data_IF_874472284687
#
_entry.id   IF_874472284687
#
_cell.length_a   1.000
_cell.length_b   1.000
_cell.length_c   1.000
_cell.angle_alpha   90.00
_cell.angle_beta   90.00
_cell.angle_gamma   90.00
#
_symmetry.space_group_name_H-M   'P 1'
#
loop_
_entity.id
_entity.type
_entity.pdbx_description
1 polymer ?
#
# COMPACT_ATOMS: atom_id res chain seq x y z
N UNK A 1 6.82 6.26 7.20
CA UNK A 1 7.61 6.45 5.54
C UNK A 1 7.70 5.73 5.41
N UNK A 2 9.11 4.43 5.53
CA UNK A 2 9.59 2.69 5.36
C UNK A 2 8.70 2.32 4.97
N UNK A 3 7.48 2.01 5.48
CA UNK A 3 6.42 1.19 4.81
C UNK A 3 6.06 2.11 3.02
N UNK A 4 5.48 3.34 2.90
CA UNK A 4 5.14 3.87 1.28
C UNK A 4 6.60 3.36 0.67
N UNK A 5 8.20 3.18 0.90
CA UNK A 5 8.89 3.19 0.37
C UNK A 5 9.06 1.65 -0.72
N UNK A 6 8.71 0.97 0.66
CA UNK A 6 8.93 -0.62 0.67
C UNK A 6 7.81 -1.07 -0.40
N UNK A 7 6.39 -0.06 -0.57
CA UNK A 7 5.32 -0.41 -0.96
C UNK A 7 6.38 -0.37 -2.82
N UNK A 8 6.88 1.61 -3.02
CA UNK A 8 7.14 2.00 -4.01
C UNK A 8 8.23 1.06 -5.14
N UNK A 9 8.95 0.27 -4.07
CA UNK A 9 9.74 -0.30 -4.62
C UNK A 9 9.56 -2.10 -5.18
N UNK A 10 8.89 -2.55 -4.04
CA UNK A 10 8.14 -3.79 -4.52
C UNK A 10 6.82 -4.39 -5.45
N UNK A 11 6.21 -3.36 -5.33
CA UNK A 11 4.86 -4.01 -6.00
C UNK A 11 5.07 -3.47 -7.63
N UNK A 12 5.94 -2.46 -7.95
CA UNK A 12 6.23 -2.44 -9.37
C UNK A 12 7.10 -3.27 -10.29
N UNK A 13 8.24 -4.37 -9.55
CA UNK A 13 8.64 -5.25 -9.62
C UNK A 13 8.47 -6.74 -9.43
N UNK A 14 7.88 -7.16 -8.25
CA UNK A 14 6.97 -8.56 -7.62
C UNK A 14 6.90 -9.21 -9.19
N UNK A 15 5.93 -8.77 -9.97
CA UNK A 15 5.20 -9.33 -11.08
C UNK A 15 6.39 -9.74 -12.79
N UNK A 16 6.97 -8.19 -12.44
CA UNK A 16 7.95 -7.99 -13.49
C UNK A 16 8.99 -8.94 -13.69
N UNK A 17 10.13 -9.05 -12.00
CA UNK A 17 10.95 -10.05 -11.60
C UNK A 17 10.85 -11.67 -12.15
N UNK A 18 9.80 -12.12 -11.99
CA UNK A 18 9.19 -13.35 -11.98
C UNK A 18 9.33 -13.82 -14.17
N UNK A 19 8.46 -12.84 -14.40
CA UNK A 19 8.84 -12.90 -16.27
C UNK A 19 10.18 -12.69 -16.29
N UNK A 20 10.99 -11.55 -15.93
CA UNK A 20 12.06 -11.40 -16.22
C UNK A 20 13.30 -12.97 -16.46
N UNK A 21 13.03 -13.73 -14.54
CA UNK A 21 14.05 -14.28 -14.32
C UNK A 21 12.91 -15.91 -14.83
N UNK A 22 12.57 -15.86 -15.70
CA UNK A 22 11.61 -17.18 -16.00
C UNK A 22 11.04 -17.98 -15.20
N UNK A 23 11.47 -17.60 -13.39
CA UNK A 23 10.45 -18.33 -12.91
C UNK A 23 9.17 -18.38 -12.66
N UNK A 24 8.85 -17.58 -13.36
CA UNK A 24 6.73 -17.96 -14.22
C UNK A 24 6.46 -19.37 -14.34
N UNK A 25 7.37 -19.74 -14.92
CA UNK A 25 7.10 -21.23 -15.45
C UNK A 25 7.68 -22.23 -14.39
N UNK A 26 8.53 -21.98 -13.27
CA UNK A 26 8.65 -22.63 -12.16
C UNK A 26 7.52 -22.77 -11.25
N UNK A 27 6.94 -21.53 -11.16
CA UNK A 27 5.32 -21.63 -10.36
C UNK A 27 4.44 -22.08 -11.13
N UNK A 28 4.12 -22.21 -12.38
CA UNK A 28 3.50 -22.98 -13.22
C UNK A 28 3.12 -24.36 -13.40
N UNK A 29 4.36 -25.00 -12.71
CA UNK A 29 4.53 -26.22 -12.68
C UNK A 29 4.16 -26.79 -11.16
N UNK A 30 3.84 -26.05 -10.54
CA UNK A 30 3.49 -25.89 -8.78
C UNK A 30 1.73 -26.18 -9.09
N UNK A 31 0.96 -26.89 -7.97
CA UNK A 31 -0.87 -26.52 -8.33
C UNK A 31 -0.57 -25.62 -7.74
N UNK A 32 -0.88 -24.27 -7.86
CA UNK A 32 -1.09 -22.98 -7.42
C UNK A 32 -1.71 -21.92 -8.52
N UNK A 33 -2.78 -21.42 -8.31
CA UNK A 33 -3.45 -20.80 -8.95
C UNK A 33 -3.01 -19.04 -9.46
N UNK A 34 -3.26 -18.55 -9.94
CA UNK A 34 -2.91 -17.29 -10.69
C UNK A 34 -3.07 -16.52 -9.38
N UNK A 35 -4.64 -16.84 -8.82
CA UNK A 35 -5.39 -15.87 -8.03
C UNK A 35 -4.48 -15.87 -6.46
N UNK A 36 -3.88 -17.08 -5.94
CA UNK A 36 -3.15 -17.15 -4.96
C UNK A 36 -1.89 -16.62 -5.00
N UNK A 37 -1.12 -16.83 -6.49
CA UNK A 37 0.08 -16.02 -6.63
C UNK A 37 0.28 -14.48 -6.28
N UNK A 38 -0.77 -14.00 -6.91
CA UNK A 38 -0.77 -12.58 -6.38
C UNK A 38 -1.90 -12.26 -5.32
N UNK A 39 -2.65 -12.97 -4.93
CA UNK A 39 -2.84 -12.64 -3.52
C UNK A 39 -1.53 -12.60 -2.48
N UNK A 40 -1.21 -13.30 -2.22
CA UNK A 40 -0.17 -13.81 -1.62
C UNK A 40 1.29 -12.75 -1.75
N UNK A 41 1.61 -12.01 -2.69
CA UNK A 41 1.76 -10.79 -2.80
C UNK A 41 1.81 -9.42 -2.20
N UNK A 42 0.14 -9.25 -2.66
CA UNK A 42 -0.70 -8.37 -2.24
C UNK A 42 -0.61 -8.69 -0.81
N UNK A 43 -0.92 -9.63 0.33
CA UNK A 43 -0.98 -10.09 1.51
C UNK A 43 0.48 -9.43 2.24
N UNK A 44 1.18 -10.35 1.46
CA UNK A 44 2.95 -9.35 1.82
C UNK A 44 2.95 -8.29 1.92
N UNK A 45 2.43 -7.50 0.79
CA UNK A 45 2.86 -6.15 1.52
C UNK A 45 1.90 -5.29 1.78
N UNK A 46 0.83 -5.33 1.61
CA UNK A 46 -0.55 -5.06 2.35
C UNK A 46 -0.98 -5.93 4.00
N UNK A 47 -0.15 -6.49 4.53
CA UNK A 47 -0.38 -7.34 5.83
C UNK A 47 0.62 -7.46 6.51
N UNK A 48 1.69 -8.33 5.84
CA UNK A 48 2.68 -8.71 6.29
C UNK A 48 4.10 -7.43 6.78
N UNK A 49 3.94 -6.78 5.45
CA UNK A 49 5.06 -5.58 5.91
C UNK A 49 4.73 -4.89 7.04
N UNK A 50 3.26 -4.28 7.37
CA UNK A 50 2.40 -3.46 8.17
C UNK A 50 2.66 -4.52 9.37
N UNK A 51 2.30 -5.64 9.73
CA UNK A 51 2.61 -6.21 10.99
C UNK A 51 4.25 -6.45 11.28
N UNK A 52 5.02 -6.15 10.42
CA UNK A 52 6.62 -6.58 10.95
C UNK A 52 6.88 -5.02 11.15
N UNK A 53 6.47 -4.03 10.46
CA UNK A 53 6.42 -2.25 11.04
C UNK A 53 5.99 -2.56 12.14
N UNK A 54 4.80 -2.62 13.12
CA UNK A 54 4.43 -2.52 13.96
C UNK A 54 5.03 -3.11 15.09
N UNK A 55 5.70 -4.93 14.79
CA UNK A 55 6.39 -5.50 15.88
C UNK A 55 7.52 -4.68 16.15
N UNK A 56 8.30 -4.39 15.31
CA UNK A 56 9.46 -3.29 15.45
C UNK A 56 9.20 -2.02 16.52
N UNK A 57 8.22 -1.57 15.66
CA UNK A 57 7.93 -0.48 17.05
C UNK A 57 7.42 -0.68 18.15
N UNK A 58 6.54 -1.55 18.14
CA UNK A 58 6.83 -2.46 19.53
C UNK A 58 8.02 -2.40 20.50
N UNK A 59 8.75 -3.58 19.66
CA UNK A 59 9.72 -3.60 20.21
C UNK A 59 11.06 -2.61 20.61
N UNK A 60 10.82 -1.27 19.85
CA UNK A 60 11.61 -0.38 20.02
C UNK A 60 10.74 0.83 21.26
N UNK A 61 9.57 0.56 21.62
CA UNK A 61 8.80 1.35 22.48
C UNK A 61 8.97 0.77 24.20
N UNK A 62 9.18 -0.49 23.89
CA UNK A 62 9.40 -1.61 25.09
C UNK A 62 10.83 -1.26 25.29
N UNK A 63 12.04 -1.39 24.44
CA UNK A 63 13.33 -0.82 25.32
C UNK A 63 13.39 0.67 25.54
N UNK A 64 12.82 1.37 24.79
CA UNK A 64 12.78 2.90 25.45
C UNK A 64 11.95 2.77 26.66
N UNK A 65 11.21 2.08 26.96
CA UNK A 65 10.11 2.06 28.34
C UNK A 65 11.75 1.54 29.29
N UNK A 66 12.15 0.41 29.01
CA UNK A 66 13.00 -0.41 29.45
C UNK A 66 14.10 0.67 30.34
N UNK A 67 14.51 1.44 29.48
CA UNK A 67 15.96 2.21 29.55
C UNK A 67 15.29 3.46 30.75
N UNK A 68 14.18 3.68 30.11
CA UNK A 68 13.91 4.91 30.84
C UNK A 68 13.21 4.29 32.66
N UNK A 69 12.73 3.00 32.66
CA UNK A 69 12.69 2.96 34.04
C UNK A 69 13.54 2.40 34.64
N UNK A 70 15.38 2.38 34.18
CA UNK A 70 16.60 1.87 34.37
C UNK A 70 17.36 3.49 35.11
N UNK A 71 16.94 4.52 34.62
CA UNK A 71 18.10 4.95 34.19
C UNK A 71 16.88 6.84 34.41
N UNK A 72 15.97 7.01 34.56
CA UNK A 72 14.72 7.66 34.71
C UNK A 72 14.00 8.11 36.23
N UNK A 73 14.51 9.36 36.58
CA UNK A 73 13.28 9.86 37.96
C UNK A 73 12.21 9.33 37.67
N UNK A 74 11.19 8.98 38.16
CA UNK A 74 9.24 8.54 38.34
C UNK A 74 8.65 9.73 37.75
N UNK A 75 9.32 11.14 38.14
CA UNK A 75 8.36 12.54 37.77
C UNK A 75 8.52 12.86 36.05
N UNK A 76 10.04 12.70 35.84
CA UNK A 76 10.79 12.42 34.05
C UNK A 76 9.71 11.58 33.26
N UNK A 77 9.33 10.03 33.69
CA UNK A 77 8.66 9.46 33.20
C UNK A 77 7.44 9.41 33.11
N UNK A 78 6.69 10.29 34.10
CA UNK A 78 5.27 10.50 33.86
C UNK A 78 4.94 11.69 32.92
N UNK A 79 6.05 12.69 33.17
CA UNK A 79 5.97 13.87 32.21
C UNK A 79 5.99 13.54 30.75
N UNK A 80 6.79 12.61 30.49
CA UNK A 80 6.92 12.13 29.14
C UNK A 80 5.90 10.66 28.56
N UNK A 81 5.41 10.55 29.33
CA UNK A 81 4.49 9.52 29.16
C UNK A 81 4.79 8.41 29.27
N UNK A 82 5.92 8.22 29.50
CA UNK A 82 6.71 6.68 28.85
C UNK A 82 5.87 5.75 29.97
N UNK A 83 4.82 5.17 30.27
CA UNK A 83 4.12 4.21 30.59
C UNK A 83 4.06 3.20 30.21
N UNK A 84 3.71 1.93 30.57
CA UNK A 84 3.05 0.85 29.97
C UNK A 84 2.21 0.69 29.32
N UNK A 85 0.54 1.42 29.65
CA UNK A 85 -0.55 2.02 29.15
C UNK A 85 -0.32 2.44 27.73
N UNK A 86 0.59 3.53 27.74
CA UNK A 86 0.95 4.44 26.83
C UNK A 86 1.77 4.11 25.84
N UNK A 87 2.58 3.25 26.03
CA UNK A 87 3.04 2.62 24.82
C UNK A 87 1.79 1.32 24.07
N UNK A 88 1.00 0.57 24.40
CA UNK A 88 0.27 -0.20 24.18
C UNK A 88 -1.16 0.97 23.35
N UNK A 89 -1.54 2.11 23.81
CA UNK A 89 -2.11 2.84 22.90
C UNK A 89 -1.59 3.39 21.48
N UNK A 90 -0.16 3.63 21.56
CA UNK A 90 0.69 4.24 20.81
C UNK A 90 0.73 3.29 19.77
N UNK A 91 1.06 2.33 19.89
CA UNK A 91 0.92 0.86 19.20
C UNK A 91 -0.39 0.73 18.77
N UNK A 92 -1.49 0.40 18.86
CA UNK A 92 -2.50 0.53 18.44
C UNK A 92 -2.81 1.44 17.40
N UNK A 93 -2.56 2.93 18.34
CA UNK A 93 -2.65 4.03 16.89
C UNK A 93 -2.08 3.84 16.26
N UNK A 94 -0.97 3.45 15.70
CA UNK A 94 0.21 2.87 14.56
C UNK A 94 -0.05 1.94 14.02
N UNK A 95 -0.68 0.62 14.56
CA UNK A 95 -1.38 -0.35 13.55
C UNK A 95 -2.82 0.41 12.87
N UNK A 96 -3.37 1.12 13.69
CA UNK A 96 -4.67 1.81 12.73
C UNK A 96 -4.14 2.44 11.92
N UNK A 97 -2.94 3.43 11.76
CA UNK A 97 -2.17 4.42 10.90
C UNK A 97 -1.94 3.52 9.58
N UNK A 98 -0.98 2.34 10.09
CA UNK A 98 -1.04 0.91 8.84
C UNK A 98 -1.78 0.63 8.54
N UNK A 99 -3.50 0.16 9.01
CA UNK A 99 -4.44 -0.11 8.38
C UNK A 99 -4.97 0.60 7.41
N UNK A 100 -5.52 2.08 7.51
CA UNK A 100 -6.15 2.60 6.79
C UNK A 100 -5.34 3.21 5.48
N UNK A 101 -3.87 3.10 5.74
CA UNK A 101 -3.21 3.38 4.82
C UNK A 101 -2.95 2.12 3.64
N UNK A 102 -2.90 1.04 4.29
CA UNK A 102 -3.29 -0.21 3.60
C UNK A 102 -4.51 -0.21 2.60
N UNK A 103 -4.95 -0.15 3.36
CA UNK A 103 -6.63 -0.28 2.34
C UNK A 103 -6.36 0.92 1.67
N UNK A 104 -5.73 2.17 2.12
CA UNK A 104 -5.83 3.23 0.82
C UNK A 104 -4.93 2.73 -0.28
N UNK A 105 -3.93 2.20 -0.10
CA UNK A 105 -2.75 1.41 -1.12
C UNK A 105 -3.47 0.41 -1.43
N UNK A 106 -4.25 -0.59 -1.08
CA UNK A 106 -5.14 -1.85 -1.93
C UNK A 106 -5.22 -1.45 -3.38
N UNK A 107 -6.18 -0.32 -4.08
CA UNK A 107 -6.42 -0.48 -5.29
C UNK A 107 -4.95 0.03 -6.23
N UNK A 108 -4.03 1.11 -5.33
CA UNK A 108 -2.88 1.38 -6.43
C UNK A 108 -2.22 0.09 -6.53
N UNK A 109 -2.06 -0.53 -5.68
CA UNK A 109 -1.51 -1.77 -5.93
C UNK A 109 -1.61 -2.90 -6.69
N UNK A 110 -2.97 -3.16 -6.62
CA UNK A 110 -3.58 -3.82 -7.70
C UNK A 110 -3.42 -3.19 -9.22
N UNK A 111 -3.09 -1.58 -9.42
CA UNK A 111 -3.31 -0.53 -10.97
C UNK A 111 -1.66 -0.82 -10.76
N UNK A 112 -0.67 -0.66 -10.04
CA UNK A 112 0.82 -0.93 -10.17
C UNK A 112 1.11 -2.83 -10.34
N UNK A 113 0.24 -3.65 -9.86
CA UNK A 113 0.59 -5.10 -10.27
C UNK A 113 0.39 -4.97 -11.90
N UNK A 114 -0.97 -4.91 -12.38
CA UNK A 114 -1.18 -4.84 -13.89
C UNK A 114 -0.26 -3.83 -14.82
N UNK A 115 0.01 -2.94 -14.72
CA UNK A 115 1.25 -2.39 -15.45
C UNK A 115 2.53 -2.38 -15.64
N UNK A 116 3.27 -3.14 -14.16
CA UNK A 116 4.43 -4.25 -13.99
C UNK A 116 3.95 -5.23 -15.06
N UNK A 117 3.39 -5.64 -15.55
CA UNK A 117 3.17 -7.20 -16.57
C UNK A 117 2.98 -6.13 -17.90
N UNK A 118 2.50 -5.26 -18.11
CA UNK A 118 2.26 -4.83 -19.02
C UNK A 118 3.74 -4.12 -19.90
N UNK A 119 4.77 -3.28 -18.73
CA UNK A 119 5.35 -1.92 -19.35
C UNK A 119 6.44 -3.00 -18.49
N UNK A 120 7.50 -2.79 -19.19
CA UNK A 120 9.21 -2.35 -18.39
C UNK A 120 9.46 -1.50 -16.89
N UNK A 121 8.94 -0.15 -16.91
CA UNK A 121 9.20 0.83 -15.85
C UNK A 121 7.44 1.40 -15.40
N UNK A 122 7.07 0.66 -14.75
CA UNK A 122 6.02 0.73 -14.54
C UNK A 122 5.79 1.90 -13.49
N UNK A 123 6.51 1.97 -13.01
CA UNK A 123 6.17 3.31 -11.45
C UNK A 123 5.92 4.71 -12.55
N UNK A 124 7.47 4.68 -13.89
CA UNK A 124 7.18 5.92 -14.39
C UNK A 124 6.30 5.77 -15.34
N UNK A 125 5.62 4.33 -16.27
CA UNK A 125 4.33 4.28 -16.96
C UNK A 125 3.01 5.34 -15.79
N UNK A 126 2.92 5.03 -14.89
CA UNK A 126 2.13 5.35 -14.02
C UNK A 126 1.93 6.75 -13.60
N UNK A 127 3.36 7.69 -13.01
CA UNK A 127 3.62 8.54 -13.38
C UNK A 127 3.34 9.57 -14.35
N UNK A 128 3.65 9.07 -15.82
CA UNK A 128 3.29 9.40 -16.70
C UNK A 128 1.54 9.54 -17.02
N UNK A 129 0.93 8.60 -16.67
CA UNK A 129 -0.08 8.62 -16.82
C UNK A 129 -1.11 9.51 -16.07
N UNK A 130 -0.72 9.37 -15.12
CA UNK A 130 -1.46 10.62 -13.56
C UNK A 130 -1.05 12.21 -14.39
N UNK A 131 -0.18 12.51 -14.86
CA UNK A 131 -0.10 13.83 -15.50
C UNK A 131 -0.88 13.88 -16.78
N UNK A 132 -1.04 13.02 -17.78
CA UNK A 132 -1.62 12.96 -19.05
C UNK A 132 -3.02 12.88 -18.63
N UNK A 133 -3.63 12.15 -17.82
CA UNK A 133 -4.96 12.08 -17.28
C UNK A 133 -5.66 13.63 -16.57
N UNK A 134 -4.98 14.21 -15.81
CA UNK A 134 -4.87 15.21 -15.36
C UNK A 134 -4.68 16.64 -16.54
N UNK A 135 -4.16 16.66 -17.26
CA UNK A 135 -3.70 17.24 -18.70
C UNK A 135 -5.64 17.24 -19.12
N UNK A 136 -5.80 15.93 -19.75
CA UNK A 136 -7.02 15.64 -19.99
C UNK A 136 -8.28 16.03 -19.84
N UNK A 137 -8.98 15.69 -18.33
CA UNK A 137 -9.55 16.12 -17.33
C UNK A 137 -9.96 17.51 -17.45
N UNK A 138 -8.76 18.24 -17.32
CA UNK A 138 -8.34 19.74 -17.68
C UNK A 138 -9.18 20.34 -18.84
N UNK A 139 -9.12 19.78 -20.10
CA UNK A 139 -9.12 20.28 -21.36
C UNK A 139 -10.42 19.78 -21.37
N UNK A 140 -11.24 18.43 -20.84
CA UNK A 140 -12.77 18.31 -20.85
C UNK A 140 -13.70 19.25 -20.16
N UNK A 141 -13.07 19.68 -18.70
CA UNK A 141 -14.09 20.07 -18.11
C UNK A 141 -13.74 21.58 -17.69
N UNK A 142 -12.60 21.98 -18.82
CA UNK A 142 -12.26 23.76 -18.13
C UNK A 142 -12.19 24.26 -16.66
N UNK A 143 -11.88 23.49 -16.07
CA UNK A 143 -12.17 23.69 -14.67
C UNK A 143 -10.86 22.20 -13.87
N UNK A 144 -10.59 23.00 -12.86
CA UNK A 144 -9.23 21.60 -11.81
C UNK A 144 -9.75 20.86 -10.92
N UNK A 145 -11.26 21.19 -11.15
CA UNK A 145 -11.73 20.23 -9.72
C UNK A 145 -11.77 18.81 -9.96
N UNK A 146 -11.91 18.16 -11.04
CA UNK A 146 -11.96 16.87 -11.19
C UNK A 146 -10.53 16.34 -11.02
N UNK A 147 -9.48 17.20 -11.68
CA UNK A 147 -8.06 16.94 -11.39
C UNK A 147 -8.10 16.98 -9.72
N UNK A 148 -8.87 17.62 -9.35
CA UNK A 148 -7.99 18.07 -7.76
C UNK A 148 -8.74 16.79 -6.93
N UNK A 149 -9.89 16.14 -7.44
CA UNK A 149 -10.66 14.91 -6.86
C UNK A 149 -9.56 13.66 -7.30
N UNK A 150 -8.95 13.72 -8.47
CA UNK A 150 -8.47 12.44 -8.99
C UNK A 150 -6.55 12.60 -7.79
N UNK A 151 -6.01 13.87 -7.61
CA UNK A 151 -5.42 13.82 -6.90
C UNK A 151 -5.54 13.58 -5.38
N UNK A 152 -6.64 13.46 -4.53
CA UNK A 152 -6.89 13.13 -3.53
C UNK A 152 -6.60 11.31 -3.65
N UNK A 153 -7.35 11.42 -4.52
CA UNK A 153 -7.13 9.63 -4.71
C UNK A 153 -6.05 8.94 -4.76
N UNK A 154 -4.99 9.50 -5.31
CA UNK A 154 -3.70 8.71 -5.00
C UNK A 154 -2.54 9.41 -3.93
N UNK A 155 -2.99 10.56 -3.55
CA UNK A 155 -2.85 11.18 -2.14
C UNK A 155 -2.93 10.33 -1.05
N UNK A 156 -3.93 9.66 -0.71
CA UNK A 156 -4.89 9.37 0.12
C UNK A 156 -3.35 8.68 1.18
N UNK A 157 -3.23 7.38 0.68
CA UNK A 157 -2.19 6.68 1.61
C UNK A 157 -0.95 7.84 2.45
N UNK A 158 -1.06 8.92 1.56
CA UNK A 158 0.40 10.00 2.17
C UNK A 158 -0.20 10.86 3.11
N UNK A 159 -1.69 11.03 2.69
CA UNK A 159 -2.37 12.06 3.71
C UNK A 159 -2.82 11.28 5.17
N UNK A 160 -3.31 10.39 5.33
CA UNK A 160 -3.32 8.75 5.68
C UNK A 160 -2.13 9.05 7.51
N UNK A 161 -0.89 8.69 6.48
CA UNK A 161 0.47 8.41 7.26
C UNK A 161 1.13 9.85 7.74
N UNK A 162 0.43 10.72 7.30
CA UNK A 162 0.87 11.97 8.04
C UNK A 162 -0.34 12.93 8.69
N UNK A 163 -1.68 12.48 8.90
CA UNK A 163 -2.37 12.99 9.52
C UNK A 163 -2.28 12.64 11.36
N UNK A 164 -2.74 13.40 11.86
CA UNK A 164 -2.81 13.00 13.80
C UNK A 164 -3.64 12.15 13.50
N UNK A 165 -4.93 11.84 13.01
CA UNK A 165 -6.03 10.58 12.98
C UNK A 165 -6.05 10.00 11.70
N UNK A 166 -5.34 9.10 10.93
CA UNK A 166 -5.58 8.19 10.26
C UNK A 166 -7.24 7.52 9.73
N UNK A 167 -7.96 7.41 10.80
CA UNK A 167 -9.44 6.89 10.65
C UNK A 167 -9.90 8.20 9.90
N UNK A 168 -9.60 9.25 10.92
CA UNK A 168 -10.50 10.45 10.43
C UNK A 168 -10.11 10.57 9.14
N UNK A 169 -9.29 11.14 8.32
CA UNK A 169 -8.64 11.38 7.21
C UNK A 169 -9.22 10.22 6.38
N UNK A 170 -9.24 9.03 6.62
CA UNK A 170 -9.75 7.42 5.48
C UNK A 170 -11.10 7.92 5.31
N UNK A 171 -12.26 8.66 6.53
CA UNK A 171 -13.12 8.56 6.67
C UNK A 171 -13.82 9.93 5.28
N UNK A 172 -13.13 10.73 6.26
CA UNK A 172 -13.18 12.72 5.29
C UNK A 172 -13.30 12.07 3.96
N UNK A 173 -12.66 11.15 3.25
CA UNK A 173 -12.74 11.38 1.65
C UNK A 173 -14.21 10.16 1.03
N UNK A 174 -14.35 9.95 2.45
CA UNK A 174 -15.88 9.35 2.40
C UNK A 174 -16.29 8.10 1.75
N UNK A 175 -17.10 7.58 2.74
CA UNK A 175 -17.86 6.02 2.41
C UNK A 175 -17.94 5.56 1.08
N UNK A 176 -18.73 6.12 0.12
CA UNK A 176 -18.87 5.81 -1.42
C UNK A 176 -17.61 5.89 -2.24
N UNK A 177 -16.97 6.77 -1.99
CA UNK A 177 -15.53 7.12 -2.47
C UNK A 177 -14.63 5.91 -2.22
N UNK A 178 -14.50 5.63 -0.71
CA UNK A 178 -13.63 4.89 -0.11
C UNK A 178 -14.35 2.99 -1.12
N UNK A 179 -15.76 2.91 -0.85
CA UNK A 179 -16.20 1.84 -1.41
C UNK A 179 -15.94 1.71 -2.80
N UNK A 180 -16.11 2.77 -3.47
CA UNK A 180 -15.97 2.93 -5.32
C UNK A 180 -14.38 2.30 -5.05
N UNK A 181 -13.28 2.95 -4.59
CA UNK A 181 -12.11 2.95 -4.81
C UNK A 181 -11.63 1.33 -4.15
N UNK A 182 -12.18 0.58 -3.31
CA UNK A 182 -11.71 -0.20 -2.87
C UNK A 182 -12.28 -1.58 -4.27
N UNK A 183 -13.51 -1.28 -4.53
CA UNK A 183 -14.34 -2.34 -5.79
C UNK A 183 -13.44 -2.03 -6.84
N UNK A 184 -12.79 -1.14 -7.23
CA UNK A 184 -11.73 -1.05 -8.36
C UNK A 184 -10.75 -1.77 -8.00
N UNK A 185 -10.57 -1.54 -7.04
CA UNK A 185 -9.37 -2.24 -6.55
C UNK A 185 -9.38 -4.01 -6.70
N UNK A 186 -10.55 -4.37 -6.90
CA UNK A 186 -11.44 -5.42 -6.76
C UNK A 186 -10.91 -6.08 -8.12
N UNK A 187 -11.54 -4.91 -9.15
CA UNK A 187 -11.54 -5.31 -10.36
C UNK A 187 -10.26 -4.96 -11.23
N UNK A 188 -9.05 -4.57 -10.67
CA UNK A 188 -7.82 -4.07 -11.01
C UNK A 188 -6.78 -5.71 -10.26
N UNK A 189 -7.28 -6.51 -9.60
CA UNK A 189 -7.09 -7.52 -8.91
C UNK A 189 -7.38 -8.61 -10.18
N UNK A 190 -8.30 -8.80 -10.30
CA UNK A 190 -9.28 -9.72 -11.35
C UNK A 190 -8.41 -9.06 -12.97
N UNK A 191 -7.87 -8.03 -13.45
CA UNK A 191 -7.67 -8.06 -14.51
C UNK A 191 -5.92 -8.32 -14.48
N UNK A 192 -5.31 -7.89 -13.31
CA UNK A 192 -3.69 -8.63 -13.31
C UNK A 192 -3.91 -10.35 -13.37
N UNK A 193 -4.91 -10.94 -12.78
CA UNK A 193 -5.29 -12.07 -12.77
C UNK A 193 -5.67 -12.77 -14.35
N UNK A 194 -6.08 -12.12 -15.01
CA UNK A 194 -6.33 -12.25 -16.36
C UNK A 194 -5.13 -12.21 -17.22
N UNK A 195 -4.36 -11.04 -16.72
CA UNK A 195 -3.31 -10.93 -17.97
C UNK A 195 -1.87 -11.68 -17.29
N UNK A 196 -2.37 -12.53 -16.21
CA UNK A 196 -1.21 -13.53 -15.70
C UNK A 196 -1.20 -14.60 -16.16
N UNK A 197 -2.93 -14.89 -16.87
CA UNK A 197 -3.15 -15.87 -17.78
C UNK A 197 -3.08 -16.04 -18.89
N UNK A 198 -3.29 -14.66 -19.61
CA UNK A 198 -2.97 -14.64 -20.94
C UNK A 198 -1.80 -14.81 -21.74
N UNK A 199 -0.41 -14.34 -20.61
CA UNK A 199 0.79 -15.06 -21.24
C UNK A 199 0.50 -16.71 -21.32
N UNK A 200 -0.25 -17.40 -21.15
CA UNK A 200 -0.39 -19.11 -21.74
C UNK A 200 -0.89 -19.18 -23.63
N UNK A 201 -1.21 -18.10 -23.78
CA UNK A 201 -1.61 -18.30 -25.06
C UNK A 201 -0.60 -17.73 -25.97
N UNK A 202 -0.54 -16.93 -25.77
CA UNK A 202 0.61 -16.02 -27.02
C UNK A 202 1.82 -17.17 -27.11
N UNK A 203 2.44 -18.06 -26.49
CA UNK A 203 3.69 -19.05 -26.13
C UNK A 203 3.02 -20.33 -26.63
N UNK A 204 2.28 -20.77 -26.70
CA UNK A 204 1.66 -21.75 -27.44
C UNK A 204 2.09 -22.26 -28.82
N UNK A 205 2.19 -21.26 -29.64
CA UNK A 205 2.79 -21.65 -30.89
C UNK A 205 4.39 -21.34 -31.05
#
# INVERSE_FOLDING_TARGET
MLYLILFMIYVPKTLRKEKEEGTLMFWRSMPVSDYLTIAAKLAFILVLVPVIASALLAFSDFIVWLMASMWLPADMMQSWQISLPNILVHWGQFIGTLAMMSLALFPLACGLLVVSQLTRYPLLTVMFAIILIKIALFQITGNGELGSQFSTFYGLPVDVLMSESALNTYLDFGWFANGGMLLGGVGLFWVSCWLRGRDDATKAV
#
